data_IF_003248605532
#
_entry.id   IF_003248605532
#
_cell.length_a   1.000
_cell.length_b   1.000
_cell.length_c   1.000
_cell.angle_alpha   90.00
_cell.angle_beta   90.00
_cell.angle_gamma   90.00
#
_symmetry.space_group_name_H-M   'P 1'
#
loop_
_entity.id
_entity.type
_entity.pdbx_description
1 polymer ?
#
# COMPACT_ATOMS: atom_id res chain seq x y z
N UNK A 1 11.63 11.00 -2.87
CA UNK A 1 11.01 9.37 -2.04
C UNK A 1 12.20 8.76 -1.64
N UNK A 2 12.38 7.92 -0.59
CA UNK A 2 13.38 6.92 -0.02
C UNK A 2 12.35 5.82 0.53
N UNK A 3 13.31 4.46 0.00
CA UNK A 3 11.88 3.27 0.34
C UNK A 3 12.54 3.03 1.44
N UNK A 4 10.61 2.38 2.03
CA UNK A 4 10.75 2.13 3.45
C UNK A 4 10.29 0.58 2.98
N UNK A 5 10.00 -0.04 2.02
CA UNK A 5 9.39 -1.34 1.37
C UNK A 5 9.99 -1.41 -0.15
N UNK A 6 10.48 -2.62 -0.49
CA UNK A 6 11.58 -2.52 -1.73
C UNK A 6 11.09 -2.85 -2.71
N UNK A 7 10.70 -2.50 -3.57
CA UNK A 7 10.16 -3.12 -4.73
C UNK A 7 9.74 -4.40 -5.56
N UNK A 8 10.99 -4.84 -5.31
CA UNK A 8 11.00 -6.04 -5.23
C UNK A 8 10.22 -7.07 -4.65
N UNK A 9 10.02 -7.01 -3.67
CA UNK A 9 8.99 -7.64 -3.08
C UNK A 9 7.66 -7.68 -3.65
N UNK A 10 7.34 -7.48 -4.62
CA UNK A 10 5.71 -6.98 -5.27
C UNK A 10 5.84 -7.69 -6.88
N UNK A 11 6.95 -8.05 -6.95
CA UNK A 11 7.13 -8.88 -8.23
C UNK A 11 8.03 -9.88 -8.87
N UNK A 12 7.75 -10.96 -8.57
CA UNK A 12 8.77 -12.12 -9.16
C UNK A 12 9.70 -11.89 -10.42
N UNK A 13 8.85 -11.95 -11.43
CA UNK A 13 9.45 -11.39 -13.02
C UNK A 13 8.55 -10.54 -13.54
N UNK A 14 9.12 -10.46 -14.89
CA UNK A 14 8.27 -9.28 -15.47
C UNK A 14 6.80 -9.27 -16.61
N UNK A 15 5.89 -10.81 -16.01
CA UNK A 15 4.79 -11.21 -15.93
C UNK A 15 4.35 -10.25 -14.79
N UNK A 16 4.69 -10.28 -13.59
CA UNK A 16 4.31 -9.34 -12.49
C UNK A 16 4.48 -7.87 -12.48
N UNK A 17 5.18 -7.26 -13.43
CA UNK A 17 5.19 -5.93 -13.67
C UNK A 17 4.05 -5.49 -14.08
N UNK A 18 3.19 -5.37 -13.58
CA UNK A 18 1.65 -5.03 -13.44
C UNK A 18 1.07 -3.47 -12.73
N UNK A 19 0.25 -2.43 -13.17
CA UNK A 19 0.24 -1.83 -12.64
C UNK A 19 -0.57 -1.48 -11.20
N UNK A 20 -1.53 -2.72 -11.13
CA UNK A 20 -2.09 -2.93 -9.76
C UNK A 20 -0.32 -3.48 -8.98
N UNK A 21 0.48 -4.15 -9.16
CA UNK A 21 1.48 -4.13 -8.13
C UNK A 21 2.27 -3.19 -7.82
N UNK A 22 2.12 -2.37 -9.27
CA UNK A 22 3.15 -0.70 -8.85
C UNK A 22 1.92 -0.13 -7.36
N UNK A 23 0.67 -0.29 -7.97
CA UNK A 23 -0.02 0.81 -6.96
C UNK A 23 0.34 -0.07 -5.43
N UNK A 24 -0.06 -1.39 -5.32
CA UNK A 24 0.61 -2.47 -4.24
C UNK A 24 2.15 -1.33 -3.31
N UNK A 25 2.57 -1.15 -4.28
CA UNK A 25 3.97 -1.19 -4.13
C UNK A 25 3.93 0.71 -3.26
N UNK A 26 3.44 1.52 -3.86
CA UNK A 26 3.18 3.18 -3.79
C UNK A 26 2.58 2.67 -2.65
N UNK A 27 1.26 2.21 -2.19
CA UNK A 27 0.39 2.02 -1.30
C UNK A 27 1.44 1.95 0.01
N UNK A 28 2.17 0.63 0.18
CA UNK A 28 2.77 0.26 1.35
C UNK A 28 3.76 1.30 1.46
N UNK A 29 4.58 2.18 0.79
CA UNK A 29 5.74 3.15 1.46
C UNK A 29 4.92 4.49 1.74
N UNK A 30 3.96 4.50 1.11
CA UNK A 30 2.46 5.82 1.69
C UNK A 30 2.54 5.30 3.09
N UNK A 31 1.85 4.10 3.24
CA UNK A 31 1.16 3.34 4.78
C UNK A 31 2.62 3.83 5.93
N UNK A 32 3.68 3.38 5.39
CA UNK A 32 4.63 3.45 5.77
C UNK A 32 4.69 4.82 6.56
N UNK A 33 5.24 5.84 5.36
CA UNK A 33 4.76 7.59 6.17
C UNK A 33 4.10 8.01 7.17
N UNK A 34 2.61 7.17 6.93
CA UNK A 34 1.97 7.03 7.45
C UNK A 34 1.67 6.97 9.17
N UNK A 35 2.29 5.69 8.99
CA UNK A 35 2.80 5.22 10.42
C UNK A 35 3.93 6.07 10.68
N UNK A 36 5.00 6.69 10.54
CA UNK A 36 6.39 7.20 10.97
C UNK A 36 5.39 8.62 11.25
N UNK A 37 4.46 8.84 10.32
CA UNK A 37 3.89 10.74 10.27
C UNK A 37 2.96 10.60 12.40
N UNK A 38 2.00 9.77 11.97
CA UNK A 38 0.87 9.67 13.39
C UNK A 38 1.41 9.19 14.26
N UNK A 39 1.02 9.99 15.20
CA UNK A 39 1.79 10.37 16.81
C UNK A 39 0.65 9.11 17.56
N UNK A 40 -0.42 8.62 17.29
CA UNK A 40 -0.99 7.69 17.43
C UNK A 40 -0.08 6.22 17.58
N UNK A 41 0.81 6.44 16.75
CA UNK A 41 1.39 5.26 16.25
C UNK A 41 2.69 5.07 17.15
N UNK A 42 3.47 6.15 17.63
CA UNK A 42 4.27 6.56 18.47
C UNK A 42 4.60 5.15 19.03
N UNK A 43 3.66 4.74 20.17
CA UNK A 43 3.79 3.50 20.68
C UNK A 43 4.01 2.58 20.09
N UNK A 44 3.63 2.38 18.64
CA UNK A 44 3.71 0.67 17.76
C UNK A 44 4.67 0.88 17.27
N UNK A 45 5.91 2.26 16.92
CA UNK A 45 7.15 2.40 16.24
C UNK A 45 8.09 2.15 17.25
N UNK A 46 7.97 2.50 18.68
CA UNK A 46 9.11 2.38 19.60
C UNK A 46 9.07 0.34 20.16
N UNK A 47 8.38 -0.20 19.62
CA UNK A 47 8.25 -1.52 19.78
C UNK A 47 8.16 -2.56 18.53
N UNK A 48 8.56 -1.96 17.20
CA UNK A 48 8.97 -2.83 16.32
C UNK A 48 10.26 -2.27 15.76
N UNK A 49 11.05 -3.06 15.00
CA UNK A 49 11.83 -2.83 14.51
C UNK A 49 11.52 -1.82 12.71
N UNK A 50 12.46 -1.15 11.89
CA UNK A 50 11.78 -1.02 10.88
C UNK A 50 11.39 -1.68 9.92
N UNK A 51 12.22 -3.11 9.80
CA UNK A 51 11.69 -3.72 8.75
C UNK A 51 10.15 -4.76 8.79
N UNK A 52 9.89 -4.83 10.64
CA UNK A 52 8.59 -5.08 11.04
C UNK A 52 7.35 -3.90 10.42
N UNK A 53 7.58 -3.08 10.52
CA UNK A 53 7.13 -1.92 10.07
C UNK A 53 6.75 -2.22 8.26
N UNK A 54 7.62 -2.41 7.56
CA UNK A 54 7.74 -2.70 6.11
C UNK A 54 7.29 -4.21 5.43
N UNK A 55 7.58 -4.78 6.81
CA UNK A 55 6.49 -6.48 6.60
C UNK A 55 5.01 -6.20 6.71
N UNK A 56 4.70 -5.23 7.41
CA UNK A 56 3.02 -5.26 8.08
C UNK A 56 2.65 -4.22 6.52
N UNK A 57 3.54 -3.43 6.23
CA UNK A 57 2.79 -2.14 5.08
C UNK A 57 2.58 -3.25 3.87
N UNK A 58 3.80 -4.41 3.77
CA UNK A 58 3.80 -4.73 2.22
C UNK A 58 2.58 -5.97 2.49
N UNK A 59 2.54 -6.91 4.10
CA UNK A 59 0.87 -7.71 3.95
C UNK A 59 -0.33 -6.73 3.55
N UNK A 60 -0.34 -5.94 4.15
CA UNK A 60 -1.33 -5.17 4.13
C UNK A 60 -1.36 -4.28 2.29
N UNK A 61 -0.86 -3.90 2.30
CA UNK A 61 -0.94 -3.72 0.50
C UNK A 61 -1.17 -5.02 -0.41
N UNK A 62 -0.46 -5.93 -0.17
CA UNK A 62 -0.69 -6.91 -1.16
C UNK A 62 -2.40 -7.40 -0.65
N UNK A 63 -3.01 -7.53 0.54
CA UNK A 63 -3.87 -7.54 0.47
C UNK A 63 -5.21 -6.65 -0.22
N UNK A 64 -4.62 -5.27 -0.49
CA UNK A 64 -5.49 -4.10 -0.94
C UNK A 64 -6.07 -5.08 -2.37
N UNK A 65 -5.04 -5.56 -3.11
CA UNK A 65 -5.48 -6.67 -4.24
C UNK A 65 -6.72 -7.09 -4.55
N UNK A 66 -7.62 -7.67 -3.16
CA UNK A 66 -8.57 -7.69 -3.40
C UNK A 66 -9.67 -6.77 -3.44
N UNK A 67 -9.51 -5.84 -2.68
CA UNK A 67 -10.25 -4.67 -2.61
C UNK A 67 -10.36 -3.90 -3.75
N UNK A 68 -9.57 -3.65 -4.77
CA UNK A 68 -9.05 -3.33 -6.12
C UNK A 68 -10.23 -4.23 -6.79
N UNK A 69 -10.17 -5.55 -7.37
CA UNK A 69 -10.58 -6.56 -8.01
C UNK A 69 -11.99 -6.47 -7.12
N UNK A 70 -13.11 -5.93 -6.54
CA UNK A 70 -13.47 -6.09 -6.09
C UNK A 70 -14.67 -5.11 -6.69
N UNK A 71 -13.91 -3.71 -6.42
CA UNK A 71 -14.01 -2.14 -6.69
C UNK A 71 -13.96 -2.62 -8.29
N UNK A 72 -13.19 -3.32 -9.43
CA UNK A 72 -13.55 -3.12 -10.86
C UNK A 72 -14.60 -4.15 -11.16
N UNK A 73 -15.18 -5.38 -9.86
CA UNK A 73 -15.90 -5.97 -10.46
C UNK A 73 -17.60 -5.45 -10.26
N UNK A 74 -17.46 -3.82 -9.53
CA UNK A 74 -18.91 -3.60 -9.02
C UNK A 74 -19.24 -4.14 -8.22
N UNK A 75 -18.16 -5.04 -6.88
CA UNK A 75 -18.58 -5.43 -5.81
C UNK A 75 -18.69 -4.17 -4.50
N UNK A 76 -18.34 -2.82 -4.57
CA UNK A 76 -17.77 -1.89 -3.96
C UNK A 76 -17.74 -0.99 -4.38
N UNK A 77 -18.06 0.28 -3.96
CA UNK A 77 -18.13 1.42 -4.32
C UNK A 77 -16.96 2.33 -4.42
N UNK A 78 -16.23 1.49 -4.33
CA UNK A 78 -14.62 1.88 -4.66
C UNK A 78 -13.61 0.96 -4.35
N UNK A 79 -12.23 1.07 -4.39
CA UNK A 79 -11.52 0.77 -3.21
C UNK A 79 -11.56 0.96 -1.76
N UNK A 80 -11.32 -0.08 -1.04
CA UNK A 80 -11.62 -0.12 0.08
C UNK A 80 -10.81 -0.55 1.46
N UNK A 81 -10.05 -0.17 2.40
CA UNK A 81 -9.48 -0.70 3.15
C UNK A 81 -10.71 -1.40 4.44
N UNK A 82 -9.73 -2.51 5.12
CA UNK A 82 -10.17 -3.13 6.07
C UNK A 82 -9.49 -3.57 7.41
N UNK A 83 -10.04 -3.57 8.48
CA UNK A 83 -9.39 -3.62 9.76
C UNK A 83 -8.95 -5.21 9.90
N UNK A 84 -9.62 -6.08 8.92
CA UNK A 84 -9.75 -7.55 9.24
C UNK A 84 -8.14 -7.61 8.48
N UNK A 85 -7.29 -6.66 7.78
CA UNK A 85 -6.12 -7.19 7.38
C UNK A 85 -4.86 -6.72 8.59
N UNK A 86 -5.69 -5.76 9.39
CA UNK A 86 -4.62 -6.06 10.57
C UNK A 86 -4.80 -7.17 11.47
N UNK A 87 -5.63 -7.58 11.72
CA UNK A 87 -6.41 -8.73 12.67
C UNK A 87 -5.84 -10.27 12.02
N UNK A 88 -5.30 -10.12 10.93
CA UNK A 88 -5.32 -11.69 10.03
C UNK A 88 -3.77 -11.36 9.95
N UNK A 89 -2.91 -10.14 10.14
CA UNK A 89 -1.44 -10.22 10.14
C UNK A 89 -1.18 -10.20 11.56
N UNK A 90 -2.10 -9.48 12.63
CA UNK A 90 -1.83 -9.75 13.96
C UNK A 90 -3.42 -9.97 15.12
N UNK A 91 -3.60 -11.34 15.06
CA UNK A 91 -5.09 -11.83 15.87
C UNK A 91 -4.82 -10.50 17.20
N UNK A 92 -4.01 -10.72 17.93
CA UNK A 92 -3.60 -10.18 19.41
C UNK A 92 -3.56 -8.85 19.23
N UNK A 93 -4.10 -8.04 18.19
CA UNK A 93 -4.02 -6.26 18.03
C UNK A 93 -4.85 -5.94 18.97
N UNK A 94 -4.62 -5.23 19.59
CA UNK A 94 -5.52 -4.21 20.69
C UNK A 94 -6.55 -3.35 20.15
N UNK A 95 -7.87 -2.78 19.59
CA UNK A 95 -8.36 -2.16 19.22
C UNK A 95 -8.10 -0.81 19.14
N UNK A 96 -7.87 -0.59 20.16
CA UNK A 96 -6.84 1.13 19.74
C UNK A 96 -5.58 1.65 19.11
N UNK A 97 -4.83 0.13 19.04
CA UNK A 97 -3.99 -0.13 18.21
C UNK A 97 -4.56 -0.62 16.63
N UNK A 98 -5.45 -1.38 16.15
CA UNK A 98 -5.68 -1.93 15.41
C UNK A 98 -6.67 -0.22 14.64
N UNK A 99 -7.27 0.25 15.08
CA UNK A 99 -7.89 1.56 14.87
C UNK A 99 -6.77 2.49 14.36
N UNK A 100 -5.89 2.67 14.96
CA UNK A 100 -4.67 4.08 15.03
C UNK A 100 -4.22 3.07 13.17
N UNK A 101 -3.87 2.25 12.99
CA UNK A 101 -3.49 0.99 11.78
C UNK A 101 -4.25 1.17 10.81
N UNK A 102 -5.55 1.20 10.93
CA UNK A 102 -6.42 1.44 10.24
C UNK A 102 -6.80 2.78 9.55
N UNK A 103 -6.63 3.84 10.57
CA UNK A 103 -6.46 5.73 10.49
C UNK A 103 -5.37 5.90 9.45
N UNK A 104 -4.40 5.06 9.58
CA UNK A 104 -3.16 5.15 8.46
C UNK A 104 -3.37 4.48 7.07
N UNK A 105 -4.45 2.84 7.23
CA UNK A 105 -4.14 2.65 5.80
C UNK A 105 -5.55 3.58 5.00
N UNK A 106 -6.16 4.36 5.66
CA UNK A 106 -7.19 5.15 5.15
C UNK A 106 -6.63 6.78 4.53
N UNK A 107 -5.49 6.76 5.30
CA UNK A 107 -4.65 8.28 4.76
C UNK A 107 -4.03 8.01 3.79
N UNK A 108 -3.29 7.13 3.91
CA UNK A 108 -2.38 6.28 2.55
C UNK A 108 -3.50 5.90 1.50
N UNK A 109 -4.33 5.79 1.39
CA UNK A 109 -5.61 5.59 0.50
C UNK A 109 -5.91 6.74 -0.17
N UNK A 110 -6.18 7.41 0.71
CA UNK A 110 -6.46 9.38 0.34
C UNK A 110 -5.21 10.08 -0.43
N UNK A 111 -4.26 10.09 0.21
CA UNK A 111 -2.87 10.71 -0.32
C UNK A 111 -2.90 9.78 -1.75
N UNK A 112 -3.10 8.95 -1.95
CA UNK A 112 -2.96 7.78 -3.45
C UNK A 112 -3.98 8.56 -4.23
N UNK A 113 -5.00 8.28 -3.69
CA UNK A 113 -6.32 9.30 -4.36
C UNK A 113 -6.28 10.65 -5.05
N UNK A 114 -5.31 11.66 -4.06
CA UNK A 114 -4.95 12.90 -4.42
C UNK A 114 -4.32 12.82 -5.90
N UNK A 115 -3.28 12.13 -5.42
CA UNK A 115 -1.96 11.95 -6.59
C UNK A 115 -3.02 11.41 -7.97
N UNK A 116 -3.99 10.13 -7.50
CA UNK A 116 -4.59 9.95 -8.72
C UNK A 116 -5.47 11.09 -9.84
N UNK A 117 -5.80 12.06 -8.86
CA UNK A 117 -7.18 13.27 -9.54
C UNK A 117 -6.39 13.51 -10.88
N UNK A 118 -4.60 13.32 -10.84
CA UNK A 118 -4.16 13.88 -11.93
C UNK A 118 -3.56 13.41 -13.22
N UNK A 119 -4.02 11.93 -12.12
CA UNK A 119 -3.38 10.66 -12.89
C UNK A 119 -3.91 9.87 -14.31
N UNK A 120 -3.94 10.21 -15.41
CA UNK A 120 -4.94 9.45 -16.13
C UNK A 120 -4.31 8.13 -16.66
N UNK A 121 -3.40 8.01 -15.74
CA UNK A 121 -3.06 6.70 -15.79
C UNK A 121 -3.37 5.16 -15.64
N UNK A 122 -4.60 5.45 -15.08
CA UNK A 122 -4.98 4.24 -14.16
C UNK A 122 -7.20 4.32 -13.95
N UNK A 123 -7.04 4.26 -15.37
CA UNK A 123 -8.63 3.22 -15.46
C UNK A 123 -8.40 2.03 -14.95
N UNK A 124 -9.51 1.89 -14.17
CA UNK A 124 -9.92 0.95 -13.45
C UNK A 124 -9.79 -0.71 -14.42
N UNK A 125 -9.71 -0.51 -15.77
CA UNK A 125 -9.93 -1.62 -16.83
C UNK A 125 -8.23 -1.63 -16.77
N UNK A 126 -7.02 -1.20 -16.45
CA UNK A 126 -5.87 -1.00 -17.13
C UNK A 126 -4.95 -2.06 -15.85
N UNK A 127 -5.37 -2.54 -14.49
CA UNK A 127 -4.90 -2.94 -13.26
C UNK A 127 -3.46 -3.83 -13.26
N UNK A 128 -4.30 -4.76 -14.91
CA UNK A 128 -3.62 -5.78 -14.91
C UNK A 128 -2.98 -5.60 -16.38
N UNK A 129 -2.83 -4.18 -16.85
CA UNK A 129 -1.57 -4.00 -17.76
C UNK A 129 -0.37 -3.80 -17.39
N UNK A 130 0.88 -4.22 -18.34
CA UNK A 130 2.18 -4.20 -17.73
C UNK A 130 2.78 -3.01 -17.52
N UNK A 131 3.57 -2.41 -16.96
CA UNK A 131 3.71 -0.76 -16.44
C UNK A 131 5.59 -1.24 -16.44
N UNK A 132 5.54 0.20 -17.17
CA UNK A 132 7.76 0.35 -17.28
C UNK A 132 7.71 0.91 -15.88
N UNK A 133 6.93 1.43 -14.49
CA UNK A 133 7.48 2.03 -13.47
C UNK A 133 8.37 1.36 -12.82
N UNK A 134 8.49 0.07 -12.49
CA UNK A 134 9.68 -0.52 -12.09
C UNK A 134 10.95 -0.59 -12.36
N UNK A 135 10.83 -0.90 -14.02
CA UNK A 135 12.07 -0.28 -14.52
C UNK A 135 12.47 1.10 -14.31
N UNK A 136 11.91 2.20 -14.48
CA UNK A 136 11.88 3.20 -14.87
C UNK A 136 12.51 3.68 -13.25
N UNK A 137 12.03 3.12 -11.86
CA UNK A 137 12.34 3.13 -10.60
C UNK A 137 13.64 2.80 -10.39
N UNK A 138 14.29 1.24 -10.84
CA UNK A 138 15.59 0.36 -10.46
C UNK A 138 16.89 1.82 -11.96
N UNK A 139 16.34 2.46 -12.46
CA UNK A 139 16.92 2.92 -13.46
C UNK A 139 17.13 4.30 -12.75
N UNK A 140 16.74 5.07 -12.26
CA UNK A 140 16.55 6.33 -11.97
C UNK A 140 16.03 6.81 -10.68
N UNK A 141 15.73 5.93 -9.97
CA UNK A 141 15.19 5.83 -8.83
C UNK A 141 13.58 6.56 -8.66
N UNK A 142 13.03 7.26 -7.67
CA UNK A 142 11.91 7.74 -7.61
C UNK A 142 11.66 9.41 -8.43
N UNK A 143 10.92 9.97 -9.55
CA UNK A 143 10.79 11.03 -9.43
C UNK A 143 11.13 12.05 -8.11
N UNK A 144 11.41 13.01 -8.46
CA UNK A 144 11.87 14.11 -7.65
C UNK A 144 11.17 15.41 -7.56
#
# INVERSE_FOLDING_TARGET
MNDKVMAERFYQDDADKIKLNWFCYEYANILYWEIERSDKLAGYRAKNKPDRIADFCLYYAKRMKKSVYNSSAGKTKGVQVSDQYIYEYKPDCPGKLARALLEAAEAALDEMNLVCSVCGNRSLSEWFALTPMFDNLAKNGWPT
#
